data_IF_038319706964
#
_entry.id   IF_038319706964
#
_cell.length_a   1.000
_cell.length_b   1.000
_cell.length_c   1.000
_cell.angle_alpha   90.00
_cell.angle_beta   90.00
_cell.angle_gamma   90.00
#
_symmetry.space_group_name_H-M   'P 1'
#
loop_
_entity.id
_entity.type
_entity.pdbx_description
1 polymer ?
#
# COMPACT_ATOMS: atom_id res chain seq x y z
N UNK A 1 6.55 12.92 -3.00
CA UNK A 1 6.82 12.76 -2.39
C UNK A 1 5.03 12.73 -1.58
N UNK A 2 4.70 11.28 -0.81
CA UNK A 2 3.38 11.15 -0.62
C UNK A 2 2.80 11.68 0.93
N UNK A 3 2.97 13.16 0.60
CA UNK A 3 2.88 14.03 1.37
C UNK A 3 1.36 14.44 2.30
N UNK A 4 0.24 13.67 1.29
CA UNK A 4 -1.35 13.99 1.75
C UNK A 4 -1.53 12.64 3.05
N UNK A 5 -0.27 11.83 3.14
CA UNK A 5 -1.02 10.28 3.99
C UNK A 5 -0.31 10.56 5.27
N UNK A 6 -1.43 10.87 6.31
CA UNK A 6 -0.39 11.23 7.97
C UNK A 6 -1.30 9.69 8.87
N UNK A 7 0.31 9.09 8.75
CA UNK A 7 -0.59 7.68 9.45
C UNK A 7 0.70 7.49 10.84
N UNK A 8 0.08 6.89 11.56
CA UNK A 8 0.58 6.35 12.64
C UNK A 8 2.26 5.56 12.41
N UNK A 9 3.29 6.27 13.25
CA UNK A 9 4.68 6.20 12.61
C UNK A 9 5.62 5.02 12.53
N UNK A 10 4.98 4.35 13.61
CA UNK A 10 4.60 2.59 13.70
C UNK A 10 4.48 1.98 12.11
N UNK A 11 3.30 1.81 11.58
CA UNK A 11 2.90 1.22 10.37
C UNK A 11 3.69 1.89 9.32
N UNK A 12 4.10 3.13 9.14
CA UNK A 12 5.10 3.45 8.32
C UNK A 12 6.72 3.10 8.19
N UNK A 13 6.92 3.06 9.73
CA UNK A 13 8.33 2.19 9.83
C UNK A 13 8.18 0.74 9.30
N UNK A 14 7.07 -0.13 9.63
CA UNK A 14 7.13 -1.09 9.56
C UNK A 14 6.99 -1.39 8.16
N UNK A 15 6.36 -0.72 7.38
CA UNK A 15 6.09 -0.96 5.76
C UNK A 15 7.22 -0.32 5.08
N UNK A 16 8.19 0.24 5.50
CA UNK A 16 9.47 0.29 5.15
C UNK A 16 10.14 -0.58 5.47
N UNK A 17 10.61 -1.39 5.88
CA UNK A 17 11.30 -2.91 6.03
C UNK A 17 10.52 -3.59 5.22
N UNK A 18 9.26 -3.75 5.45
CA UNK A 18 8.42 -4.31 4.39
C UNK A 18 9.02 -4.07 2.87
N UNK A 19 9.19 -3.35 2.19
CA UNK A 19 9.73 -3.08 1.33
C UNK A 19 10.83 -3.97 0.58
N UNK A 20 11.84 -4.70 1.64
CA UNK A 20 12.87 -4.96 1.44
C UNK A 20 12.58 -6.48 0.65
N UNK A 21 11.35 -7.24 1.18
CA UNK A 21 10.79 -8.44 1.16
C UNK A 21 9.66 -8.49 0.01
N UNK A 22 9.32 -7.25 -0.61
CA UNK A 22 8.55 -6.76 -1.36
C UNK A 22 8.27 -7.58 -3.25
N UNK A 23 7.92 -8.57 -3.20
CA UNK A 23 7.42 -9.20 -4.97
C UNK A 23 6.58 -8.80 -5.49
N UNK A 24 6.75 -7.48 -6.56
CA UNK A 24 5.46 -7.10 -6.91
C UNK A 24 4.29 -8.37 -7.52
N UNK A 25 4.87 -8.93 -8.40
CA UNK A 25 3.88 -10.17 -9.41
C UNK A 25 3.12 -10.63 -7.91
N UNK A 26 3.53 -11.55 -7.14
CA UNK A 26 3.20 -12.07 -5.86
C UNK A 26 2.39 -11.17 -4.98
N UNK A 27 2.71 -10.22 -4.56
CA UNK A 27 2.25 -9.23 -3.43
C UNK A 27 1.28 -8.12 -4.27
N UNK A 28 1.11 -7.99 -5.07
CA UNK A 28 0.02 -6.88 -5.82
C UNK A 28 -1.31 -7.48 -6.47
N UNK A 29 -0.89 -8.63 -7.07
CA UNK A 29 -1.84 -9.77 -7.31
C UNK A 29 -2.47 -9.91 -5.81
N UNK A 30 -2.20 -10.22 -5.05
CA UNK A 30 -3.23 -11.10 -3.82
C UNK A 30 -3.18 -9.76 -2.99
N UNK A 31 -2.89 -8.28 -2.48
CA UNK A 31 -3.41 -6.98 -2.28
C UNK A 31 -4.61 -6.85 -3.08
N UNK A 32 -4.32 -6.55 -3.99
CA UNK A 32 -5.24 -5.91 -5.26
C UNK A 32 -6.79 -7.01 -5.53
N UNK A 33 -6.22 -8.19 -5.29
CA UNK A 33 -7.22 -9.40 -5.52
C UNK A 33 -7.37 -9.47 -7.52
N UNK A 34 -6.70 -8.75 -7.67
CA UNK A 34 -6.45 -9.41 -9.63
C UNK A 34 -5.86 -10.10 -10.27
N UNK A 35 -6.77 -11.16 -11.30
CA UNK A 35 -5.75 -12.42 -12.09
C UNK A 35 -4.54 -11.59 -12.57
N UNK A 36 -4.11 -10.83 -13.13
CA UNK A 36 -2.64 -10.29 -13.48
C UNK A 36 -2.45 -8.68 -13.05
N UNK A 37 -1.25 -9.15 -12.62
CA UNK A 37 -0.15 -7.75 -11.79
C UNK A 37 -0.45 -6.57 -12.71
N UNK A 38 -0.88 -5.26 -12.20
CA UNK A 38 -1.42 -4.13 -13.51
C UNK A 38 0.25 -3.84 -13.93
N UNK A 39 0.43 -3.15 -14.90
CA UNK A 39 1.33 -2.33 -15.50
C UNK A 39 1.92 -1.31 -14.35
N UNK A 40 3.36 -0.79 -13.62
CA UNK A 40 3.43 0.22 -12.85
C UNK A 40 3.19 1.44 -13.60
N UNK A 41 2.87 2.38 -12.52
CA UNK A 41 1.58 3.73 -12.98
C UNK A 41 1.26 4.39 -11.86
N UNK A 42 0.65 5.60 -12.53
CA UNK A 42 -0.83 6.41 -11.70
C UNK A 42 -1.46 5.19 -11.15
N UNK A 43 -2.32 4.67 -12.22
CA UNK A 43 -3.77 3.82 -11.81
C UNK A 43 -3.27 2.74 -10.72
N UNK A 44 -2.12 1.94 -11.03
CA UNK A 44 -1.66 1.42 -9.55
C UNK A 44 -1.71 1.85 -8.54
N UNK A 45 -0.91 2.72 -8.98
CA UNK A 45 -1.00 4.03 -7.42
C UNK A 45 -2.25 4.70 -6.69
N UNK A 46 -2.95 4.56 -7.83
CA UNK A 46 -4.31 5.28 -7.43
C UNK A 46 -5.10 4.12 -6.62
N UNK A 47 -5.30 2.82 -7.11
CA UNK A 47 -5.87 1.46 -6.62
C UNK A 47 -5.44 1.59 -5.07
N UNK A 48 -3.74 1.51 -4.90
CA UNK A 48 -3.17 1.15 -3.85
C UNK A 48 -3.63 2.27 -2.71
N UNK A 49 -3.72 3.60 -3.04
CA UNK A 49 -4.55 5.03 -2.25
C UNK A 49 -5.77 4.54 -1.52
N UNK A 50 -6.74 4.16 -3.01
CA UNK A 50 -8.54 3.59 -2.12
C UNK A 50 -8.02 2.98 -1.31
N UNK A 51 -6.91 1.79 -1.57
CA UNK A 51 -7.44 0.71 -0.66
C UNK A 51 -6.72 0.88 0.92
N UNK A 52 -5.87 1.99 0.98
CA UNK A 52 -4.99 2.42 2.11
C UNK A 52 -5.93 2.97 2.81
N UNK A 53 -6.81 4.04 2.05
CA UNK A 53 -8.40 5.21 2.71
C UNK A 53 -9.37 4.12 3.35
N UNK A 54 -9.43 2.91 2.64
CA UNK A 54 -10.27 1.72 3.46
C UNK A 54 -10.13 0.93 4.62
N UNK A 55 -8.57 0.99 4.80
CA UNK A 55 -7.78 0.19 5.97
C UNK A 55 -7.87 1.44 7.02
N UNK A 56 -7.74 2.50 6.35
CA UNK A 56 -7.41 3.79 7.56
C UNK A 56 -9.02 4.28 8.00
N UNK A 57 -10.20 4.00 7.22
CA UNK A 57 -11.42 4.13 7.64
C UNK A 57 -11.97 3.03 8.67
N UNK A 58 -11.06 2.00 7.92
CA UNK A 58 -11.43 0.42 9.18
C UNK A 58 -10.41 0.33 10.20
N UNK A 59 -9.47 1.58 10.43
CA UNK A 59 -9.39 1.62 11.61
C UNK A 59 -9.36 2.34 12.83
N UNK A 60 -10.46 3.74 12.24
CA UNK A 60 -10.71 4.49 12.96
C UNK A 60 -12.18 3.79 13.37
N UNK A 61 -12.73 2.97 13.05
CA UNK A 61 -14.15 2.80 14.00
C UNK A 61 -14.05 1.97 14.75
N UNK A 62 -15.06 2.01 15.57
CA UNK A 62 -15.05 1.74 17.04
C UNK A 62 -15.28 -0.21 16.41
N UNK A 63 -14.84 -0.67 17.79
CA UNK A 63 -14.56 -2.59 17.68
C UNK A 63 -16.10 -3.49 17.57
N UNK A 64 -17.33 -2.74 18.14
CA UNK A 64 -17.99 -3.04 18.65
C UNK A 64 -19.15 -2.99 17.64
N UNK A 65 -18.70 -2.47 16.26
CA UNK A 65 -20.34 -2.14 14.93
C UNK A 65 -19.68 -2.80 13.84
N UNK A 66 -18.56 -4.00 13.78
CA UNK A 66 -18.00 -4.46 12.40
C UNK A 66 -18.30 -6.08 12.89
N UNK A 67 -18.94 -6.77 11.39
CA UNK A 67 -18.63 -8.24 10.69
C UNK A 67 -17.10 -8.66 10.44
N UNK A 68 -16.42 -7.37 9.83
CA UNK A 68 -15.21 -7.44 9.85
C UNK A 68 -14.12 -7.11 10.24
N UNK A 69 -13.37 -7.27 11.05
CA UNK A 69 -11.95 -6.32 12.26
C UNK A 69 -11.38 -5.64 11.29
N UNK A 70 -10.82 -4.47 11.59
CA UNK A 70 -9.38 -3.80 11.01
C UNK A 70 -8.24 -4.92 11.14
N UNK A 71 -7.53 -4.91 10.42
CA UNK A 71 -6.47 -6.11 10.32
C UNK A 71 -5.21 -5.56 9.98
N UNK A 72 -4.17 -4.74 11.06
CA UNK A 72 -3.34 -4.09 10.93
C UNK A 72 -2.19 -4.67 9.95
N UNK A 73 -2.31 -5.91 10.14
CA UNK A 73 -0.99 -6.61 9.08
C UNK A 73 -1.26 -6.45 7.67
N UNK A 74 -2.75 -6.82 7.11
CA UNK A 74 -3.38 -6.31 6.24
C UNK A 74 -3.26 -4.82 5.41
N UNK A 75 -2.85 -4.16 6.26
CA UNK A 75 -2.98 -2.28 6.16
C UNK A 75 -1.65 -2.01 5.83
N UNK A 76 -0.68 -3.04 6.38
CA UNK A 76 0.87 -2.90 6.31
C UNK A 76 1.28 -3.21 5.12
N UNK A 77 0.76 -4.27 4.47
CA UNK A 77 0.64 -4.82 3.38
C UNK A 77 0.21 -3.49 1.96
N UNK A 78 -0.71 -3.09 2.47
CA UNK A 78 -1.06 -2.37 1.33
C UNK A 78 -0.14 -0.89 1.29
N UNK A 79 0.69 -0.34 2.57
CA UNK A 79 1.60 0.57 2.68
C UNK A 79 2.87 -0.10 2.16
N UNK A 80 3.25 -0.94 2.40
CA UNK A 80 4.23 -1.40 1.40
C UNK A 80 4.31 -1.62 -0.14
N UNK A 81 3.68 -2.24 -0.53
CA UNK A 81 2.71 -2.16 -1.52
C UNK A 81 3.02 -0.29 -2.34
N UNK A 82 2.65 0.22 -1.64
CA UNK A 82 2.05 2.35 -2.06
C UNK A 82 3.45 2.84 -2.02
N UNK A 83 4.34 2.18 -1.10
CA UNK A 83 5.54 2.96 -0.70
C UNK A 83 6.47 2.27 -2.13
N UNK A 84 6.74 0.70 -2.38
CA UNK A 84 7.40 0.64 -3.44
C UNK A 84 6.84 0.38 -4.73
N UNK A 85 6.12 1.08 -4.84
CA UNK A 85 5.07 0.89 -6.50
C UNK A 85 5.81 2.54 -6.69
N UNK A 86 5.79 3.27 -5.41
CA UNK A 86 6.15 4.57 -5.67
C UNK A 86 7.60 5.16 -5.68
N UNK A 87 8.75 4.15 -4.92
CA UNK A 87 9.55 4.22 -5.15
C UNK A 87 10.20 3.58 -6.86
N UNK A 88 9.44 2.81 -7.11
CA UNK A 88 9.69 2.30 -8.72
C UNK A 88 9.11 3.31 -9.77
N UNK A 89 8.19 4.18 -9.33
CA UNK A 89 8.02 5.34 -10.40
C UNK A 89 8.63 6.24 -11.01
N UNK A 90 9.00 6.09 -9.66
CA UNK A 90 10.37 7.65 -9.41
C UNK A 90 11.58 7.48 -10.09
N UNK A 91 11.94 5.87 -9.71
CA UNK A 91 13.07 5.72 -10.67
C UNK A 91 12.78 5.17 -12.20
N UNK A 92 11.44 5.01 -12.61
CA UNK A 92 11.09 5.03 -14.02
C UNK A 92 11.13 6.47 -14.37
N UNK A 93 10.95 7.47 -13.80
CA UNK A 93 10.70 8.98 -14.10
C UNK A 93 12.07 9.46 -14.15
N UNK A 94 12.92 9.20 -13.53
CA UNK A 94 14.62 9.37 -13.74
C UNK A 94 15.22 8.67 -14.81
N UNK A 95 15.34 9.82 -15.74
CA UNK A 95 16.40 8.82 -16.81
C UNK A 95 17.30 8.27 -16.22
N UNK A 96 17.95 7.28 -16.45
CA UNK A 96 19.43 6.85 -15.52
C UNK A 96 20.66 7.71 -16.89
N UNK A 97 21.48 8.55 -16.70
CA UNK A 97 22.24 9.30 -17.21
C UNK A 97 23.00 7.67 -18.49
#
# INVERSE_FOLDING_TARGET
MLTGITRPRLLLRTARLGTLDYARARDLRRILRVPVTPKPGADCLAQLIELEEIHNARRLRPLHEVGSPWRAARHIEVLIALLAEAQLLTASLRPRP
#
